data_IF_206357850550
#
_entry.id   IF_206357850550
#
_cell.length_a   1.000
_cell.length_b   1.000
_cell.length_c   1.000
_cell.angle_alpha   90.00
_cell.angle_beta   90.00
_cell.angle_gamma   90.00
#
_symmetry.space_group_name_H-M   'P 1'
#
loop_
_entity.id
_entity.type
_entity.pdbx_description
1 polymer ?
#
# COMPACT_ATOMS: atom_id res chain seq x y z
N UNK A 1 9.97 -5.25 3.88
CA UNK A 1 10.36 -4.65 1.91
C UNK A 1 9.62 -3.26 2.14
N UNK A 2 10.11 -2.15 1.96
CA UNK A 2 9.05 -1.02 2.24
C UNK A 2 8.44 -1.01 0.75
N UNK A 3 7.69 0.03 0.70
CA UNK A 3 6.22 0.02 -0.53
C UNK A 3 6.93 1.67 -0.63
N UNK A 4 7.77 1.44 -1.73
CA UNK A 4 8.39 3.12 -2.11
C UNK A 4 7.83 3.42 -3.31
N UNK A 5 7.37 3.03 -4.28
CA UNK A 5 6.48 3.27 -5.43
C UNK A 5 5.23 2.32 -5.79
N UNK A 6 4.19 2.16 -7.21
CA UNK A 6 3.23 1.71 -7.63
C UNK A 6 4.02 0.33 -7.91
N UNK A 7 5.12 0.18 -8.22
CA UNK A 7 5.61 -1.10 -8.68
C UNK A 7 5.75 -1.79 -7.61
N UNK A 8 6.46 -1.43 -6.24
CA UNK A 8 7.22 -2.21 -5.21
C UNK A 8 5.70 -2.29 -4.74
N UNK A 9 4.28 -1.64 -5.17
CA UNK A 9 2.65 -2.07 -4.29
C UNK A 9 2.29 -3.03 -4.70
N UNK A 10 2.73 -3.26 -6.71
CA UNK A 10 1.70 -4.53 -7.57
C UNK A 10 3.30 -5.57 -7.15
N UNK A 11 4.28 -5.78 -6.27
CA UNK A 11 4.92 -6.93 -6.44
C UNK A 11 4.49 -7.30 -4.87
N UNK A 12 4.29 -6.43 -3.94
CA UNK A 12 4.23 -6.72 -2.74
C UNK A 12 2.26 -7.80 -3.23
N UNK A 13 1.75 -6.97 -3.59
CA UNK A 13 0.19 -7.75 -3.98
C UNK A 13 0.58 -9.16 -4.22
N UNK A 14 1.71 -9.41 -5.76
CA UNK A 14 1.79 -10.73 -6.21
C UNK A 14 2.36 -11.67 -4.94
N UNK A 15 3.60 -10.94 -4.48
CA UNK A 15 4.32 -11.83 -3.02
C UNK A 15 2.77 -12.04 -2.20
N UNK A 16 2.31 -11.74 -1.83
CA UNK A 16 1.41 -12.19 -0.72
C UNK A 16 0.36 -12.81 -1.33
N UNK A 17 0.22 -12.63 -2.77
CA UNK A 17 -1.07 -13.77 -3.58
C UNK A 17 -0.74 -14.89 -3.16
N UNK A 18 1.22 -15.56 -2.69
CA UNK A 18 0.90 -16.85 -2.18
C UNK A 18 0.41 -17.15 -1.15
N UNK A 19 0.27 -16.06 0.00
CA UNK A 19 -0.43 -16.42 1.55
C UNK A 19 -2.21 -16.82 1.37
N UNK A 20 -2.23 -17.41 2.67
CA UNK A 20 -4.19 -17.37 2.66
C UNK A 20 -4.78 -16.32 2.94
N UNK A 21 -5.74 -16.32 2.18
CA UNK A 21 -6.96 -15.10 1.90
C UNK A 21 -6.43 -13.86 3.40
N UNK A 22 -7.16 -14.46 4.70
CA UNK A 22 -6.53 -13.52 6.24
C UNK A 22 -5.63 -13.76 5.89
N UNK A 23 -4.11 -13.86 5.29
CA UNK A 23 -3.33 -12.91 5.92
C UNK A 23 -2.75 -12.34 4.62
N UNK A 24 -3.51 -12.40 3.04
CA UNK A 24 -3.51 -11.35 2.28
C UNK A 24 -4.04 -10.05 2.73
N UNK A 25 -5.36 -10.03 3.23
CA UNK A 25 -5.81 -9.20 3.94
C UNK A 25 -5.32 -8.10 4.83
N UNK A 26 -4.65 -9.31 5.87
CA UNK A 26 -3.56 -8.30 6.62
C UNK A 26 -2.69 -7.34 6.41
N UNK A 27 -1.72 -7.97 5.51
CA UNK A 27 -0.37 -7.77 5.10
C UNK A 27 -1.12 -6.22 4.10
N UNK A 28 -2.04 -6.50 3.52
CA UNK A 28 -2.63 -5.32 2.02
C UNK A 28 -2.74 -4.14 3.47
N UNK A 29 -3.68 -4.20 4.47
CA UNK A 29 -4.17 -3.60 5.47
C UNK A 29 -2.83 -2.88 6.32
N UNK A 30 -1.41 -3.49 6.81
CA UNK A 30 -0.94 -3.01 7.55
C UNK A 30 0.01 -2.20 6.65
N UNK A 31 -0.05 -2.40 5.02
CA UNK A 31 0.66 -1.51 3.74
C UNK A 31 0.21 -0.47 4.24
N UNK A 32 -1.13 -0.56 3.56
CA UNK A 32 -1.74 1.10 3.29
C UNK A 32 -1.61 1.64 4.84
N UNK A 33 -1.85 1.11 6.02
CA UNK A 33 -1.48 1.85 7.30
C UNK A 33 -0.21 2.43 7.11
N UNK A 34 0.65 1.64 6.88
CA UNK A 34 2.28 2.68 6.83
C UNK A 34 2.66 3.28 5.66
N UNK A 35 1.98 3.28 4.51
CA UNK A 35 1.70 4.67 3.29
C UNK A 35 1.11 5.83 3.84
N UNK A 36 0.00 5.71 4.79
CA UNK A 36 -0.84 6.97 5.42
C UNK A 36 0.02 7.76 6.09
N UNK A 37 1.17 7.08 7.00
CA UNK A 37 2.26 7.00 7.96
C UNK A 37 3.18 8.20 7.12
N UNK A 38 3.56 7.49 6.12
CA UNK A 38 4.52 8.21 5.26
C UNK A 38 3.95 9.64 4.07
N UNK A 39 2.99 9.40 4.26
CA UNK A 39 1.78 10.23 3.20
C UNK A 39 2.12 11.77 4.43
N UNK A 40 1.54 11.50 5.54
CA UNK A 40 1.77 12.31 6.51
C UNK A 40 3.16 12.91 7.42
N UNK A 41 4.21 12.39 6.62
CA UNK A 41 5.30 12.61 6.84
C UNK A 41 5.33 13.37 5.76
N UNK A 42 5.42 12.73 4.71
CA UNK A 42 5.84 13.93 3.30
C UNK A 42 5.10 14.98 3.29
N UNK A 43 3.96 15.22 3.72
CA UNK A 43 2.99 16.25 3.59
C UNK A 43 4.16 17.44 4.64
N UNK A 44 3.92 17.09 5.67
CA UNK A 44 4.76 17.79 6.57
C UNK A 44 6.02 18.10 6.22
N UNK A 45 6.80 17.53 5.41
CA UNK A 45 7.79 18.13 4.53
C UNK A 45 7.53 19.05 3.34
N UNK A 46 6.32 19.07 2.88
CA UNK A 46 5.71 20.04 1.88
C UNK A 46 6.30 19.01 0.47
N UNK A 47 6.51 17.47 0.65
CA UNK A 47 7.27 17.03 -0.73
C UNK A 47 6.03 16.44 -1.01
N UNK A 48 5.45 17.18 -2.00
CA UNK A 48 4.32 16.63 -2.99
C UNK A 48 4.35 15.36 -3.52
N UNK A 49 5.78 15.53 -4.30
CA UNK A 49 5.46 14.02 -4.62
C UNK A 49 5.48 12.69 -4.25
N UNK A 50 6.17 12.76 -3.00
CA UNK A 50 5.62 11.87 -1.76
C UNK A 50 4.78 11.55 -1.48
N UNK A 51 3.74 12.28 -1.13
CA UNK A 51 2.34 12.22 -0.81
C UNK A 51 2.06 11.63 -2.54
N UNK A 52 2.13 11.97 -3.04
CA UNK A 52 0.59 11.35 -4.70
C UNK A 52 1.77 10.58 -4.63
N UNK A 53 2.56 9.93 -4.40
CA UNK A 53 2.90 8.67 -4.74
C UNK A 53 2.77 6.97 -3.48
N UNK A 54 2.75 7.89 -2.12
CA UNK A 54 2.09 7.27 -1.19
C UNK A 54 0.76 6.79 -1.61
N UNK A 55 -0.47 7.86 -1.91
CA UNK A 55 -1.31 7.95 -2.32
C UNK A 55 -1.80 6.70 -3.80
N UNK A 56 -0.90 7.03 -4.38
CA UNK A 56 -1.43 5.82 -5.84
C UNK A 56 -0.72 4.88 -5.25
N UNK A 57 -0.12 4.14 -4.36
CA UNK A 57 0.17 3.22 -3.93
C UNK A 57 -0.73 2.35 -2.69
N UNK A 58 -1.49 3.48 -2.00
CA UNK A 58 -2.46 3.30 -1.35
C UNK A 58 -4.06 3.03 -2.04
N UNK A 59 -4.44 3.66 -3.17
CA UNK A 59 -5.35 3.09 -4.16
C UNK A 59 -5.23 1.79 -4.65
N UNK A 60 -3.81 1.71 -5.09
CA UNK A 60 -3.99 -0.05 -5.37
C UNK A 60 -3.69 -0.98 -4.17
N UNK A 61 -3.46 -0.91 -3.75
CA UNK A 61 -3.71 -1.38 -2.79
C UNK A 61 -5.36 -2.14 -1.47
N UNK A 62 -5.59 -0.92 -1.66
CA UNK A 62 -6.95 -0.72 -1.45
C UNK A 62 -8.29 -1.33 -2.42
N UNK A 63 -7.80 -1.12 -3.66
CA UNK A 63 -8.21 -1.74 -4.83
C UNK A 63 -8.38 -3.11 -4.64
N UNK A 64 -7.55 -4.10 -3.84
CA UNK A 64 -6.93 -5.71 -3.96
C UNK A 64 -7.70 -5.55 -2.81
N UNK A 65 -7.59 -5.03 -1.71
CA UNK A 65 -8.23 -5.26 -0.27
C UNK A 65 -9.84 -5.30 -0.97
N UNK A 66 -10.58 -4.78 -1.77
CA UNK A 66 -11.73 -4.83 -2.08
C UNK A 66 -12.21 -5.75 -2.75
N UNK A 67 -11.26 -6.34 -3.65
CA UNK A 67 -11.62 -7.70 -4.44
C UNK A 67 -11.52 -8.80 -3.47
N UNK A 68 -10.37 -8.88 -2.58
CA UNK A 68 -10.12 -9.81 -1.71
C UNK A 68 -11.18 -10.07 -0.61
N UNK A 69 -12.57 -8.93 -0.37
CA UNK A 69 -13.54 -8.87 0.37
C UNK A 69 -14.82 -9.03 0.20
N UNK A 70 -14.74 -9.76 -1.56
CA UNK A 70 -16.21 -10.44 -1.46
C UNK A 70 -15.62 -11.76 -1.95
#
# INVERSE_FOLDING_TARGET
>A
MEIDNEDAARAMIKEWGQLPLAAQQREIRLAIQRLELSCMYYEQKGNVRGVARCERSILILSDRLAVLAQ
#
